data_IF_051128301285
#
_entry.id   IF_051128301285
#
_cell.length_a   1.000
_cell.length_b   1.000
_cell.length_c   1.000
_cell.angle_alpha   90.00
_cell.angle_beta   90.00
_cell.angle_gamma   90.00
#
_symmetry.space_group_name_H-M   'P 1'
#
loop_
_entity.id
_entity.type
_entity.pdbx_description
1 polymer ?
#
# COMPACT_ATOMS: atom_id res chain seq x y z
N UNK A 1 7.21 15.16 -2.36
CA UNK A 1 6.02 14.40 -1.86
C UNK A 1 6.63 14.25 0.02
N UNK A 2 5.36 14.64 0.36
CA UNK A 2 5.55 13.77 1.97
C UNK A 2 5.80 12.23 1.51
N UNK A 3 6.44 11.80 2.44
CA UNK A 3 7.27 10.13 2.23
C UNK A 3 5.79 9.41 2.46
N UNK A 4 4.86 9.43 3.70
CA UNK A 4 3.67 9.44 4.33
C UNK A 4 2.73 8.86 2.76
N UNK A 5 2.32 10.34 2.40
CA UNK A 5 1.07 10.45 0.78
C UNK A 5 2.20 9.54 -0.01
N UNK A 6 3.31 9.31 -0.51
CA UNK A 6 4.11 8.32 -1.43
C UNK A 6 3.61 6.91 -1.29
N UNK A 7 3.84 6.61 0.51
CA UNK A 7 3.34 5.15 0.56
C UNK A 7 1.95 5.03 0.51
N UNK A 8 0.94 5.88 0.87
CA UNK A 8 -0.44 5.66 0.34
C UNK A 8 -0.96 5.65 -0.60
N UNK A 9 -0.28 6.26 -1.49
CA UNK A 9 -0.63 6.17 -3.11
C UNK A 9 -0.16 4.87 -3.99
N UNK A 10 1.13 4.12 -3.43
CA UNK A 10 1.74 2.92 -4.03
C UNK A 10 1.08 2.07 -3.46
N UNK A 11 0.72 1.86 -1.97
CA UNK A 11 -0.28 0.74 -1.34
C UNK A 11 -1.46 0.79 -2.33
N UNK A 12 -2.33 1.69 -2.54
CA UNK A 12 -3.63 2.27 -3.29
C UNK A 12 -3.57 1.06 -4.87
N UNK A 13 -2.10 1.51 -4.98
CA UNK A 13 -1.67 0.87 -6.54
C UNK A 13 -1.68 -0.61 -6.31
N UNK A 14 -1.17 -0.69 -5.78
CA UNK A 14 -0.39 -2.10 -5.57
C UNK A 14 -2.00 -2.98 -5.14
N UNK A 15 -3.00 -2.07 -4.34
CA UNK A 15 -4.58 -2.65 -3.73
C UNK A 15 -5.54 -3.02 -5.43
N UNK A 16 -5.54 -2.04 -6.09
CA UNK A 16 -5.92 -2.15 -7.10
C UNK A 16 -5.19 -3.42 -7.85
N UNK A 17 -4.05 -3.11 -8.34
CA UNK A 17 -3.64 -4.32 -9.07
C UNK A 17 -3.84 -5.64 -8.55
N UNK A 18 -4.15 -5.88 -7.29
CA UNK A 18 -4.35 -7.18 -6.47
C UNK A 18 -5.56 -7.46 -6.94
N UNK A 19 -6.54 -6.57 -6.57
CA UNK A 19 -8.27 -6.93 -7.27
C UNK A 19 -8.07 -6.70 -8.61
N UNK A 20 -7.44 -6.52 -9.54
CA UNK A 20 -7.34 -6.39 -10.43
C UNK A 20 -7.07 -7.89 -11.22
N UNK A 21 -5.95 -8.54 -10.86
CA UNK A 21 -5.39 -10.20 -10.73
C UNK A 21 -6.67 -10.62 -9.94
N UNK A 22 -7.42 -10.86 -9.18
CA UNK A 22 -7.79 -11.44 -8.19
C UNK A 22 -9.70 -11.50 -9.71
N UNK A 23 -10.02 -10.82 -9.92
CA UNK A 23 -11.03 -10.64 -10.77
C UNK A 23 -11.10 -10.94 -11.89
N UNK A 24 -9.71 -10.98 -12.75
CA UNK A 24 -9.67 -11.18 -14.08
C UNK A 24 -9.72 -12.81 -14.30
N UNK A 25 -9.46 -13.61 -13.26
CA UNK A 25 -9.81 -15.07 -13.41
C UNK A 25 -10.95 -15.28 -12.29
N UNK A 26 -11.63 -16.36 -13.74
CA UNK A 26 -13.40 -16.89 -13.09
C UNK A 26 -12.88 -17.95 -12.13
N UNK A 27 -14.10 -17.75 -10.92
CA UNK A 27 -14.31 -18.38 -10.29
C UNK A 27 -14.59 -20.12 -10.50
N UNK A 28 -13.97 -21.23 -10.63
CA UNK A 28 -13.91 -22.43 -11.98
C UNK A 28 -12.53 -22.99 -12.08
N UNK A 29 -12.02 -21.73 -12.25
CA UNK A 29 -10.85 -22.65 -13.27
C UNK A 29 -9.68 -23.61 -12.60
N UNK A 30 -9.73 -24.34 -12.77
CA UNK A 30 -8.96 -25.80 -12.40
C UNK A 30 -7.38 -25.65 -12.39
N UNK A 31 -6.94 -25.24 -13.64
CA UNK A 31 -5.97 -24.73 -13.88
C UNK A 31 -5.03 -24.53 -12.88
N UNK A 32 -3.92 -25.30 -12.23
CA UNK A 32 -3.23 -24.67 -11.37
C UNK A 32 -2.45 -23.46 -11.03
N UNK A 33 -2.40 -23.03 -12.37
CA UNK A 33 -1.32 -22.07 -12.74
C UNK A 33 -1.85 -20.80 -12.47
N UNK A 34 -3.10 -20.46 -13.03
CA UNK A 34 -4.23 -19.60 -12.64
C UNK A 34 -4.75 -19.32 -11.57
N UNK A 35 -5.11 -21.08 -10.40
CA UNK A 35 -5.48 -20.70 -9.02
C UNK A 35 -4.17 -19.97 -8.07
N UNK A 36 -2.50 -19.98 -8.77
CA UNK A 36 -1.76 -19.74 -8.30
C UNK A 36 -1.78 -18.07 -8.50
N UNK A 37 -2.05 -17.46 -9.69
CA UNK A 37 -1.86 -16.24 -10.02
C UNK A 37 -2.40 -15.20 -9.51
N UNK A 38 -4.19 -16.22 -9.41
CA UNK A 38 -5.07 -15.54 -8.39
C UNK A 38 -4.52 -15.17 -6.79
N UNK A 39 -4.14 -16.32 -6.51
CA UNK A 39 -3.46 -16.23 -5.12
C UNK A 39 -2.26 -15.18 -4.92
N UNK A 40 -1.46 -15.21 -5.63
CA UNK A 40 -0.54 -13.91 -5.52
C UNK A 40 -0.95 -12.49 -5.95
N UNK A 41 -2.14 -12.50 -6.75
CA UNK A 41 -2.83 -11.24 -6.72
C UNK A 41 -3.33 -10.61 -5.56
N UNK A 42 -4.34 -11.73 -4.83
CA UNK A 42 -4.77 -11.55 -3.41
C UNK A 42 -4.00 -10.92 -2.64
N UNK A 43 -2.70 -11.74 -2.47
CA UNK A 43 -1.28 -11.04 -1.60
C UNK A 43 -0.74 -9.63 -2.02
N UNK A 44 -0.55 -9.53 -3.28
CA UNK A 44 -0.51 -8.55 -3.70
C UNK A 44 -1.64 -7.35 -3.21
N UNK A 45 -2.62 -7.08 -3.25
CA UNK A 45 -4.21 -6.75 -2.59
C UNK A 45 -3.60 -6.57 -0.95
N UNK A 46 -3.53 -7.49 -0.54
CA UNK A 46 -3.08 -7.70 0.91
C UNK A 46 -2.63 -6.73 2.10
N UNK A 47 -1.30 -7.19 0.78
CA UNK A 47 -0.09 -6.36 1.70
C UNK A 47 -0.16 -4.61 0.74
N UNK A 48 -0.82 -4.74 0.14
CA UNK A 48 -1.13 -3.04 -0.75
C UNK A 48 -1.91 -1.83 0.60
N UNK A 49 -2.65 -3.11 1.21
CA UNK A 49 -3.57 -2.52 2.88
C UNK A 49 -2.59 -2.42 3.87
N UNK A 50 -2.09 -3.25 4.03
CA UNK A 50 -0.67 -2.60 5.15
C UNK A 50 0.35 -1.27 4.25
N UNK A 51 0.53 -1.68 3.43
CA UNK A 51 1.48 -0.13 2.80
C UNK A 51 0.89 0.99 2.90
N UNK A 52 -0.58 1.01 2.53
CA UNK A 52 -1.30 2.07 3.04
C UNK A 52 -1.45 2.46 4.86
N UNK A 53 -1.88 1.58 5.60
CA UNK A 53 -1.76 1.55 6.47
C UNK A 53 -0.19 2.38 7.15
N UNK A 54 0.88 1.77 7.15
CA UNK A 54 2.31 2.09 7.13
C UNK A 54 2.50 3.78 6.54
N UNK A 55 1.92 4.07 5.50
CA UNK A 55 1.60 5.87 4.60
C UNK A 55 0.82 6.15 5.85
N UNK A 56 -0.03 5.79 6.35
CA UNK A 56 -0.79 6.99 7.12
C UNK A 56 -0.19 7.22 8.51
N UNK A 57 0.51 6.17 8.84
CA UNK A 57 1.21 6.28 10.09
C UNK A 57 2.01 7.51 10.14
N UNK A 58 3.32 7.35 8.70
CA UNK A 58 4.22 7.87 8.79
C UNK A 58 3.56 9.23 8.49
N UNK A 59 2.47 9.75 7.83
CA UNK A 59 1.46 11.08 7.16
C UNK A 59 1.62 11.68 8.80
N UNK A 60 0.55 10.52 9.49
CA UNK A 60 0.66 11.17 10.59
C UNK A 60 1.87 11.56 12.28
N UNK A 61 2.99 10.69 11.74
CA UNK A 61 4.64 11.20 12.37
C UNK A 61 4.82 12.19 12.03
N UNK A 62 4.70 12.22 10.58
CA UNK A 62 5.59 13.76 10.23
C UNK A 62 4.62 14.81 10.10
N UNK A 63 3.23 14.82 10.66
CA UNK A 63 2.49 15.90 11.33
C UNK A 63 3.11 16.30 12.33
N UNK A 64 2.80 16.00 13.36
CA UNK A 64 3.06 15.45 14.56
C UNK A 64 4.19 15.94 14.98
N UNK A 65 5.32 16.36 14.07
CA UNK A 65 7.05 16.82 14.72
C UNK A 65 6.16 18.03 15.00
N UNK A 66 6.66 18.72 15.94
CA UNK A 66 7.01 20.48 15.69
C UNK A 66 7.60 21.19 15.13
N UNK A 67 7.77 22.17 14.52
CA UNK A 67 8.72 22.52 13.35
C UNK A 67 9.98 23.07 14.37
N UNK A 68 10.84 22.08 14.19
CA UNK A 68 12.24 22.50 15.38
C UNK A 68 12.28 24.25 14.62
N UNK A 69 12.14 24.90 15.94
CA UNK A 69 12.72 26.26 15.87
C UNK A 69 14.13 25.94 16.34
N UNK A 70 14.57 26.48 15.27
CA UNK A 70 16.17 26.68 15.21
C UNK A 70 15.84 27.91 16.07
N UNK A 71 16.34 27.82 17.37
CA UNK A 71 16.44 28.89 18.65
C UNK A 71 18.08 29.01 17.88
N UNK A 72 18.55 29.74 16.99
CA UNK A 72 19.62 30.64 17.15
C UNK A 72 19.56 31.58 18.88
N UNK A 73 20.47 30.84 19.52
CA UNK A 73 21.02 31.16 20.75
C UNK A 73 22.04 31.80 20.22
N UNK A 74 22.06 32.65 20.76
CA UNK A 74 23.28 34.00 20.24
C UNK A 74 24.14 34.16 21.01
#
# INVERSE_FOLDING_TARGET
MKPGILMIIVGGGMFIAGLIMFYSIELGQVEPLLRLIKNIGTFVGLSGIGVIVAGVLLYLINRSQPPIKESFEP
#
